data_IF_976312612836
#
_entry.id   IF_976312612836
#
_cell.length_a   1.000
_cell.length_b   1.000
_cell.length_c   1.000
_cell.angle_alpha   90.00
_cell.angle_beta   90.00
_cell.angle_gamma   90.00
#
_symmetry.space_group_name_H-M   'P 1'
#
loop_
_entity.id
_entity.type
_entity.pdbx_description
1 polymer ?
#
# COMPACT_ATOMS: atom_id res chain seq x y z
N UNK A 1 -2.45 36.13 -45.02
CA UNK A 1 -0.89 36.75 -44.84
C UNK A 1 -1.08 37.33 -43.84
N UNK A 2 -0.52 37.29 -42.94
CA UNK A 2 0.25 37.67 -41.53
C UNK A 2 0.28 36.63 -40.46
N UNK A 3 0.88 35.73 -40.76
CA UNK A 3 2.74 35.95 -39.90
C UNK A 3 2.34 35.39 -38.63
N UNK A 4 2.95 34.20 -38.59
CA UNK A 4 3.27 33.17 -37.37
C UNK A 4 3.97 34.35 -36.52
N UNK A 5 4.23 34.30 -34.96
CA UNK A 5 5.24 34.34 -33.87
C UNK A 5 4.47 33.36 -33.07
N UNK A 6 5.79 32.31 -33.07
CA UNK A 6 6.63 31.83 -32.11
C UNK A 6 6.67 31.86 -30.71
N UNK A 7 6.76 31.15 -30.05
CA UNK A 7 7.38 29.67 -29.47
C UNK A 7 8.05 29.96 -28.70
N UNK A 8 7.19 30.60 -27.20
CA UNK A 8 7.89 30.98 -26.08
C UNK A 8 8.11 29.49 -25.63
N UNK A 9 9.37 29.22 -25.59
CA UNK A 9 10.20 28.19 -24.82
C UNK A 9 10.64 28.55 -23.64
N UNK A 10 9.64 28.61 -22.86
CA UNK A 10 10.17 28.54 -21.53
C UNK A 10 10.76 27.43 -21.21
N UNK A 11 12.60 27.28 -21.13
CA UNK A 11 13.46 26.25 -20.98
C UNK A 11 12.98 26.00 -19.25
N UNK A 12 12.47 25.41 -19.21
CA UNK A 12 11.97 24.20 -17.73
C UNK A 12 13.07 22.79 -18.41
N UNK A 13 14.32 23.53 -17.63
CA UNK A 13 15.86 22.28 -17.25
C UNK A 13 14.79 21.20 -16.89
N UNK A 14 14.66 20.08 -16.99
CA UNK A 14 14.50 18.48 -16.82
C UNK A 14 14.84 18.36 -15.16
N UNK A 15 13.82 18.07 -14.19
CA UNK A 15 14.73 17.43 -12.62
C UNK A 15 15.49 16.29 -13.19
N UNK A 16 16.43 16.07 -12.15
CA UNK A 16 17.72 15.59 -12.44
C UNK A 16 17.29 13.92 -11.89
N UNK A 17 17.53 12.84 -13.22
CA UNK A 17 17.01 11.97 -12.75
C UNK A 17 17.58 11.25 -11.34
N UNK A 18 17.37 9.55 -10.95
CA UNK A 18 18.06 9.32 -9.56
C UNK A 18 19.52 8.72 -9.57
N UNK A 19 20.06 8.84 -10.39
CA UNK A 19 21.33 8.56 -10.35
C UNK A 19 22.11 9.70 -10.86
N UNK A 20 22.07 11.09 -11.38
CA UNK A 20 22.37 12.69 -11.50
C UNK A 20 22.08 13.05 -10.32
N UNK A 21 21.04 12.99 -9.31
CA UNK A 21 20.82 13.63 -8.14
C UNK A 21 21.20 12.92 -7.12
N UNK A 22 21.72 11.41 -7.13
CA UNK A 22 22.63 11.08 -5.86
C UNK A 22 23.84 11.51 -5.85
N UNK A 23 24.78 11.87 -7.52
CA UNK A 23 25.91 12.45 -8.01
C UNK A 23 26.00 14.08 -7.32
N UNK A 24 24.64 14.77 -7.94
CA UNK A 24 24.93 16.22 -7.18
C UNK A 24 24.89 16.42 -5.69
N UNK A 25 24.18 15.47 -4.76
CA UNK A 25 24.28 15.72 -3.73
C UNK A 25 25.44 15.21 -2.99
N UNK A 26 26.03 14.61 -3.60
CA UNK A 26 27.11 13.75 -3.38
C UNK A 26 28.55 15.28 -3.28
N UNK A 27 28.44 15.56 -4.40
CA UNK A 27 29.26 17.43 -4.15
C UNK A 27 28.76 18.34 -3.61
N UNK A 28 27.77 18.58 -3.45
CA UNK A 28 26.91 19.80 -2.88
C UNK A 28 26.96 19.36 -1.10
N UNK A 29 26.91 18.32 -0.38
CA UNK A 29 27.07 17.86 0.74
C UNK A 29 28.68 18.76 1.53
N UNK A 30 30.20 18.25 0.91
CA UNK A 30 31.02 18.97 1.25
C UNK A 30 30.69 20.28 1.24
N UNK A 31 30.44 21.14 0.32
CA UNK A 31 30.38 22.25 0.03
C UNK A 31 29.43 23.17 0.98
N UNK A 32 28.37 22.16 1.52
CA UNK A 32 27.33 22.88 2.63
C UNK A 32 27.91 22.90 4.26
N UNK A 33 28.65 21.77 4.53
CA UNK A 33 29.49 21.60 5.17
C UNK A 33 30.24 22.78 5.78
N UNK A 34 31.21 22.89 4.81
CA UNK A 34 32.33 23.57 4.91
C UNK A 34 31.66 25.09 5.02
N UNK A 35 30.94 25.48 4.47
CA UNK A 35 30.47 26.79 3.91
C UNK A 35 29.57 26.82 5.82
N UNK A 36 29.04 26.06 6.33
CA UNK A 36 28.40 26.61 7.64
C UNK A 36 29.50 26.62 8.68
N UNK A 37 30.31 25.16 8.78
CA UNK A 37 31.43 25.58 9.45
C UNK A 37 32.50 26.80 9.48
N UNK A 38 32.41 27.63 8.43
CA UNK A 38 33.08 28.87 7.93
C UNK A 38 32.11 29.83 8.87
N UNK A 39 31.34 29.96 8.86
CA UNK A 39 29.88 30.63 9.29
C UNK A 39 30.00 30.44 10.78
N UNK A 40 30.10 29.43 11.19
CA UNK A 40 29.70 29.23 12.89
C UNK A 40 31.37 29.72 13.82
N UNK A 41 32.61 29.79 13.17
CA UNK A 41 33.66 29.77 13.18
C UNK A 41 34.08 31.42 12.82
N UNK A 42 33.24 32.17 12.50
CA UNK A 42 33.47 33.74 12.42
C UNK A 42 33.92 34.18 10.76
N UNK A 43 33.70 33.52 9.87
CA UNK A 43 34.21 33.50 8.22
C UNK A 43 35.95 34.23 8.97
N UNK A 44 36.80 33.68 9.40
CA UNK A 44 38.18 33.42 9.68
C UNK A 44 39.52 32.69 8.57
N UNK A 45 38.87 32.46 7.59
CA UNK A 45 39.26 31.11 6.38
C UNK A 45 39.81 30.45 7.10
N UNK A 46 39.22 29.41 7.31
CA UNK A 46 39.62 27.99 8.15
C UNK A 46 40.54 27.25 7.70
N UNK A 47 41.69 26.89 8.24
CA UNK A 47 42.78 25.82 7.69
C UNK A 47 41.99 24.47 7.87
N UNK A 48 41.58 23.63 6.77
CA UNK A 48 41.53 22.16 7.43
C UNK A 48 42.95 21.48 7.29
N UNK A 49 42.48 20.32 6.83
CA UNK A 49 43.84 19.37 6.82
C UNK A 49 44.83 19.52 5.75
N UNK A 50 44.45 19.83 4.70
CA UNK A 50 44.88 19.88 3.68
C UNK A 50 44.67 20.92 2.72
N UNK A 51 44.18 21.86 2.85
CA UNK A 51 44.00 23.39 1.99
C UNK A 51 43.00 24.30 3.17
N UNK A 52 42.85 25.38 2.48
CA UNK A 52 41.85 26.38 3.52
C UNK A 52 40.60 26.58 3.27
N UNK A 53 40.04 26.78 3.95
CA UNK A 53 38.39 27.03 3.43
C UNK A 53 37.84 27.67 2.25
N UNK A 54 39.07 28.70 1.62
CA UNK A 54 38.63 29.32 0.31
C UNK A 54 38.92 28.72 -0.72
N UNK A 55 40.44 28.28 -1.04
CA UNK A 55 40.59 27.43 -1.64
C UNK A 55 40.03 26.37 -2.01
N UNK A 56 39.43 25.58 -0.97
CA UNK A 56 38.63 24.36 -0.74
C UNK A 56 37.54 24.59 -1.99
N UNK A 57 36.76 25.75 -1.44
CA UNK A 57 35.27 26.19 -2.15
C UNK A 57 35.47 26.45 -3.28
N UNK A 58 36.79 27.57 -3.90
CA UNK A 58 37.08 27.83 -5.32
C UNK A 58 37.33 26.81 -6.04
N UNK A 59 38.16 25.89 -5.70
CA UNK A 59 38.27 24.60 -6.38
C UNK A 59 37.05 23.76 -6.58
N UNK A 60 35.93 23.63 -5.44
CA UNK A 60 35.20 22.42 -5.94
C UNK A 60 34.27 23.19 -6.86
N UNK A 61 33.74 24.94 -6.31
CA UNK A 61 32.41 25.78 -7.30
C UNK A 61 33.57 25.43 -8.68
N UNK A 62 34.72 25.45 -9.10
CA UNK A 62 35.40 25.59 -10.69
C UNK A 62 34.76 24.21 -11.22
N UNK A 63 35.44 23.06 -10.62
CA UNK A 63 34.31 21.68 -10.59
C UNK A 63 32.85 21.27 -10.34
N UNK A 64 32.34 21.33 -11.43
CA UNK A 64 30.53 21.20 -10.80
C UNK A 64 30.84 19.47 -11.49
N UNK A 65 29.99 18.78 -10.41
CA UNK A 65 29.56 17.77 -10.89
C UNK A 65 28.95 17.04 -12.04
N UNK A 66 29.29 15.72 -13.25
CA UNK A 66 29.13 15.26 -14.42
C UNK A 66 27.32 15.20 -14.64
N UNK A 67 26.82 16.24 -14.04
CA UNK A 67 25.47 16.07 -14.40
C UNK A 67 24.58 17.80 -15.33
N UNK A 68 24.03 17.06 -15.92
CA UNK A 68 23.47 18.52 -16.36
C UNK A 68 23.02 19.54 -15.88
N UNK A 69 23.51 20.61 -15.93
CA UNK A 69 22.91 21.66 -14.96
C UNK A 69 22.81 23.04 -16.41
N UNK A 70 21.55 23.89 -15.85
CA UNK A 70 21.11 25.07 -16.48
C UNK A 70 22.78 25.89 -16.57
N UNK A 71 23.18 26.66 -17.80
CA UNK A 71 23.75 27.58 -18.07
C UNK A 71 24.20 28.59 -17.31
N UNK A 72 22.95 29.01 -16.63
CA UNK A 72 22.40 30.20 -15.52
C UNK A 72 23.44 29.71 -14.47
N UNK A 73 23.35 28.48 -13.94
CA UNK A 73 24.11 27.93 -12.91
C UNK A 73 25.48 27.78 -13.15
N UNK A 74 25.80 27.30 -14.11
CA UNK A 74 27.46 26.80 -14.48
C UNK A 74 27.92 28.17 -14.52
N UNK A 75 27.44 29.57 -15.01
CA UNK A 75 27.94 30.57 -15.05
C UNK A 75 28.18 31.23 -13.51
N UNK A 76 27.20 30.88 -13.03
CA UNK A 76 27.18 32.00 -11.36
C UNK A 76 28.16 30.93 -10.70
N UNK A 77 28.06 29.26 -10.84
CA UNK A 77 29.18 28.67 -9.94
C UNK A 77 30.96 29.08 -10.59
N UNK A 78 31.05 29.58 -11.62
CA UNK A 78 32.34 30.18 -11.53
C UNK A 78 32.72 31.43 -11.39
N UNK A 79 31.42 32.31 -11.40
CA UNK A 79 32.18 33.53 -10.75
C UNK A 79 31.99 33.53 -9.21
N UNK A 80 31.47 32.80 -8.28
CA UNK A 80 31.44 32.24 -7.33
C UNK A 80 33.10 31.44 -7.01
N UNK A 81 33.04 30.58 -7.54
CA UNK A 81 34.25 30.39 -7.65
C UNK A 81 35.76 31.46 -7.14
N UNK A 82 35.15 32.10 -8.52
CA UNK A 82 36.14 33.68 -8.12
C UNK A 82 36.17 35.17 -7.27
N UNK A 83 35.25 35.40 -6.86
CA UNK A 83 34.58 35.83 -5.62
C UNK A 83 35.24 34.76 -4.06
N UNK A 84 35.10 33.63 -4.19
CA UNK A 84 36.15 32.56 -3.23
C UNK A 84 37.41 32.38 -3.43
N UNK A 85 37.75 33.04 -4.56
CA UNK A 85 39.79 33.01 -4.31
C UNK A 85 40.74 34.17 -4.23
N UNK A 86 39.79 35.42 -4.01
CA UNK A 86 39.17 36.38 -3.80
C UNK A 86 39.61 36.96 -2.40
N UNK A 87 38.74 35.59 -1.38
CA UNK A 87 38.03 35.47 0.07
C UNK A 87 38.94 36.27 0.91
N UNK A 88 40.32 36.10 0.78
CA UNK A 88 41.46 36.76 1.84
C UNK A 88 41.36 37.45 2.04
N UNK A 89 41.46 38.55 0.81
CA UNK A 89 41.63 39.57 0.78
C UNK A 89 40.05 41.24 1.35
N UNK A 90 38.82 39.97 0.96
CA UNK A 90 37.76 41.10 1.47
C UNK A 90 37.57 40.80 3.36
N UNK A 91 37.25 41.87 3.63
CA UNK A 91 36.82 42.29 5.26
C UNK A 91 35.68 40.86 5.49
N UNK A 92 35.75 41.52 6.88
CA UNK A 92 34.48 40.26 7.53
C UNK A 92 32.92 40.24 6.72
N UNK A 93 32.44 41.94 6.55
CA UNK A 93 31.29 41.99 6.15
C UNK A 93 31.25 41.87 4.81
N UNK A 94 31.95 41.48 4.22
CA UNK A 94 32.22 41.03 2.78
C UNK A 94 32.12 39.51 2.94
N UNK A 95 33.12 38.94 3.82
CA UNK A 95 33.03 37.69 3.99
C UNK A 95 31.95 36.67 4.37
N UNK A 96 30.85 37.62 5.34
CA UNK A 96 29.75 37.15 5.51
C UNK A 96 28.91 36.66 4.57
N UNK A 97 28.58 38.02 3.80
CA UNK A 97 28.00 38.02 2.58
C UNK A 97 28.38 36.92 1.96
N UNK A 98 29.02 37.32 1.56
CA UNK A 98 29.56 35.96 0.17
C UNK A 98 29.31 34.39 0.83
N UNK A 99 29.23 34.04 1.90
CA UNK A 99 29.16 32.65 2.52
C UNK A 99 27.58 32.55 2.57
N UNK A 100 27.08 33.27 3.18
CA UNK A 100 25.36 33.62 3.73
C UNK A 100 24.72 33.48 2.27
N UNK A 101 25.22 34.28 0.79
CA UNK A 101 24.63 34.07 -0.49
C UNK A 101 25.16 32.75 -1.12
N UNK A 102 26.18 32.51 -1.19
CA UNK A 102 26.57 30.74 -1.91
C UNK A 102 25.46 30.42 -0.93
N UNK A 103 25.26 29.84 0.23
CA UNK A 103 24.56 28.89 0.92
C UNK A 103 23.32 28.82 0.76
N UNK A 104 22.45 30.06 0.32
CA UNK A 104 21.20 30.56 0.21
C UNK A 104 20.88 29.85 -1.67
N UNK A 105 21.94 30.18 -2.40
CA UNK A 105 22.02 30.22 -3.80
C UNK A 105 22.20 28.51 -4.47
N UNK A 106 22.82 27.80 -3.37
CA UNK A 106 23.41 26.63 -3.35
C UNK A 106 22.07 25.76 -2.89
N UNK A 107 21.75 26.18 -1.51
CA UNK A 107 20.27 25.32 -1.28
C UNK A 107 19.15 26.10 -2.11
N UNK A 108 18.83 27.25 -3.03
CA UNK A 108 18.10 27.25 -4.01
C UNK A 108 18.38 26.57 -4.98
N UNK A 109 19.28 26.04 -5.11
CA UNK A 109 19.81 24.95 -6.99
C UNK A 109 18.94 23.98 -6.45
N UNK A 110 19.54 23.43 -5.15
CA UNK A 110 19.42 21.60 -4.75
C UNK A 110 17.62 21.70 -5.12
N UNK A 111 17.08 22.45 -4.52
CA UNK A 111 15.62 23.05 -4.73
C UNK A 111 15.05 22.43 -5.73
N UNK A 112 15.52 23.43 -6.91
CA UNK A 112 15.31 23.58 -8.54
C UNK A 112 16.15 22.34 -9.23
N UNK A 113 16.73 21.14 -8.75
CA UNK A 113 17.48 20.28 -9.18
C UNK A 113 17.00 18.83 -8.65
N UNK A 114 16.27 18.93 -7.67
CA UNK A 114 15.72 17.82 -7.05
C UNK A 114 13.83 17.99 -7.42
N UNK A 115 13.81 16.39 -8.06
CA UNK A 115 12.14 16.49 -7.83
C UNK A 115 11.34 16.51 -6.96
N UNK A 116 10.16 17.54 -6.91
CA UNK A 116 9.05 17.80 -6.22
C UNK A 116 9.26 16.66 -5.11
N UNK A 117 9.37 17.07 -4.13
CA UNK A 117 9.02 15.32 -3.14
C UNK A 117 7.59 15.15 -3.60
N UNK A 118 7.48 13.80 -4.22
CA UNK A 118 6.04 13.45 -4.22
C UNK A 118 5.01 13.80 -3.19
N UNK A 119 3.94 14.32 -3.59
CA UNK A 119 2.85 14.81 -2.75
C UNK A 119 2.71 13.13 -1.54
N UNK A 120 2.19 13.79 -0.11
CA UNK A 120 1.89 12.53 0.38
C UNK A 120 0.73 12.07 0.14
N UNK A 121 0.57 10.44 0.07
CA UNK A 121 -0.51 10.08 -0.28
C UNK A 121 -1.83 10.12 0.25
N UNK A 122 -2.71 10.10 -0.28
CA UNK A 122 -4.18 10.85 0.55
C UNK A 122 -4.86 9.89 1.29
N UNK A 123 -4.81 11.21 2.70
CA UNK A 123 -5.26 10.58 3.89
C UNK A 123 -6.78 9.69 3.76
N UNK A 124 -6.81 8.77 3.77
CA UNK A 124 -8.38 8.28 3.45
C UNK A 124 -8.91 7.70 5.04
N UNK A 125 -9.62 8.35 5.94
CA UNK A 125 -9.94 7.34 6.85
C UNK A 125 -11.07 5.92 6.44
N UNK A 126 -10.51 5.05 6.74
CA UNK A 126 -11.49 3.66 6.87
C UNK A 126 -12.18 3.76 7.49
N UNK A 127 -13.21 3.80 7.99
CA UNK A 127 -14.63 3.58 8.59
C UNK A 127 -13.94 1.91 9.14
N UNK A 128 -13.69 1.92 10.35
CA UNK A 128 -13.78 0.37 10.76
C UNK A 128 -15.13 0.31 11.25
N UNK A 129 -15.88 -0.71 10.16
CA UNK A 129 -17.19 -1.08 9.82
C UNK A 129 -17.99 -0.02 8.84
N UNK A 130 -18.55 -0.60 8.17
CA UNK A 130 -20.10 0.22 7.99
C UNK A 130 -20.70 0.37 9.17
N UNK A 131 -21.23 1.78 9.47
CA UNK A 131 -22.30 1.33 10.83
C UNK A 131 -23.16 1.00 10.74
N UNK A 132 -23.28 -0.12 11.52
CA UNK A 132 -24.74 -0.97 11.84
C UNK A 132 -25.67 0.32 12.17
N UNK A 133 -25.65 1.81 11.72
CA UNK A 133 -26.72 2.59 11.80
C UNK A 133 -28.29 1.38 11.25
N UNK A 134 -29.09 1.11 12.13
CA UNK A 134 -30.50 0.98 11.82
C UNK A 134 -30.72 -0.76 11.55
N UNK A 135 -30.33 -1.88 11.66
CA UNK A 135 -30.41 -3.18 11.94
C UNK A 135 -30.07 -3.73 13.43
N UNK A 136 -30.83 -3.32 14.30
CA UNK A 136 -30.86 -4.25 15.12
C UNK A 136 -30.05 -4.71 16.44
N UNK A 137 -28.89 -4.22 17.26
CA UNK A 137 -28.36 -4.52 18.32
C UNK A 137 -28.69 -5.46 19.46
N UNK A 138 -30.51 -5.76 18.97
CA UNK A 138 -30.81 -7.40 19.70
C UNK A 138 -31.84 -7.76 19.08
N UNK A 139 -31.52 -8.02 17.90
CA UNK A 139 -31.71 -9.70 17.61
C UNK A 139 -30.98 -10.48 18.06
N UNK A 140 -31.14 -11.63 19.02
CA UNK A 140 -30.53 -13.33 19.52
C UNK A 140 -29.49 -13.26 18.29
N UNK A 141 -28.52 -13.47 18.36
CA UNK A 141 -27.76 -14.39 17.49
C UNK A 141 -27.74 -15.51 17.44
N UNK A 142 -29.07 -16.19 16.60
CA UNK A 142 -29.61 -17.57 16.66
C UNK A 142 -29.00 -18.89 16.25
N UNK A 143 -27.42 -18.45 16.34
CA UNK A 143 -26.37 -18.87 15.19
C UNK A 143 -25.26 -19.81 16.56
N UNK A 144 -25.20 -20.77 16.58
CA UNK A 144 -24.10 -21.72 17.29
C UNK A 144 -23.08 -22.37 16.28
N UNK A 145 -21.74 -22.61 17.13
CA UNK A 145 -20.63 -22.94 16.37
C UNK A 145 -20.87 -24.29 15.43
N UNK A 146 -22.07 -24.79 15.97
CA UNK A 146 -22.42 -26.26 14.94
C UNK A 146 -24.05 -26.43 14.27
N UNK A 147 -24.33 -25.27 14.30
CA UNK A 147 -25.25 -25.27 13.56
C UNK A 147 -24.86 -25.14 12.15
N UNK A 148 -26.22 -26.02 11.28
CA UNK A 148 -25.50 -25.98 9.52
C UNK A 148 -25.46 -24.87 9.38
N UNK A 149 -24.67 -24.73 8.19
CA UNK A 149 -24.46 -23.71 7.01
C UNK A 149 -25.37 -23.31 6.22
N UNK A 150 -26.42 -24.36 6.10
CA UNK A 150 -28.04 -24.01 5.69
C UNK A 150 -28.79 -22.99 6.20
N UNK A 151 -28.68 -23.17 7.75
CA UNK A 151 -29.34 -22.01 8.64
C UNK A 151 -29.13 -20.67 8.53
N UNK A 152 -27.54 -20.39 7.84
CA UNK A 152 -27.41 -19.43 7.97
C UNK A 152 -28.02 -18.27 6.80
N UNK A 153 -28.10 -17.20 7.15
CA UNK A 153 -28.59 -16.53 5.99
C UNK A 153 -28.19 -16.23 4.55
N UNK A 154 -28.67 -16.61 3.18
CA UNK A 154 -27.98 -16.11 2.17
C UNK A 154 -27.57 -17.23 1.96
N UNK A 155 -27.22 -18.71 2.72
CA UNK A 155 -26.78 -20.13 2.06
C UNK A 155 -27.96 -20.72 1.82
N UNK A 156 -28.33 -20.71 0.26
CA UNK A 156 -28.95 -21.56 -0.58
C UNK A 156 -29.08 -23.05 -0.43
N UNK A 157 -29.24 -23.98 -0.54
CA UNK A 157 -29.26 -25.65 -0.77
C UNK A 157 -28.49 -25.87 -2.10
N UNK A 158 -27.99 -25.26 -3.26
CA UNK A 158 -27.01 -25.78 -3.68
C UNK A 158 -25.77 -24.80 -3.45
N UNK A 159 -25.93 -24.02 -2.79
CA UNK A 159 -24.88 -23.42 -2.20
C UNK A 159 -23.93 -23.78 -0.57
N UNK A 160 -25.19 -24.38 0.09
CA UNK A 160 -24.83 -25.86 0.83
C UNK A 160 -24.46 -27.00 -0.04
N UNK A 161 -24.53 -27.21 -0.86
CA UNK A 161 -23.92 -28.82 -1.32
C UNK A 161 -22.59 -28.02 -1.71
N UNK A 162 -22.18 -26.63 -2.21
CA UNK A 162 -20.84 -26.18 -2.64
C UNK A 162 -20.00 -26.28 -1.35
N UNK A 163 -20.62 -25.80 -0.32
CA UNK A 163 -19.62 -25.80 1.09
C UNK A 163 -19.47 -27.04 1.39
N UNK A 164 -20.13 -27.87 1.61
CA UNK A 164 -19.90 -29.35 1.99
C UNK A 164 -18.90 -29.81 1.22
N UNK A 165 -18.91 -30.11 0.02
CA UNK A 165 -17.81 -30.55 -1.07
C UNK A 165 -16.37 -30.07 -0.89
N UNK A 166 -16.50 -28.71 -0.22
CA UNK A 166 -15.35 -28.04 0.75
C UNK A 166 -15.17 -28.88 2.07
N UNK A 167 -15.75 -29.92 2.19
CA UNK A 167 -16.06 -29.88 4.05
C UNK A 167 -16.62 -29.21 4.80
N UNK A 168 -17.15 -28.09 4.61
CA UNK A 168 -17.57 -27.38 5.28
C UNK A 168 -19.03 -27.43 5.31
N UNK A 169 -19.69 -28.02 6.71
CA UNK A 169 -20.76 -28.27 7.23
C UNK A 169 -21.74 -27.43 7.97
N UNK A 170 -20.70 -26.85 8.80
CA UNK A 170 -21.38 -26.15 10.22
C UNK A 170 -20.63 -24.92 10.33
N UNK A 171 -21.02 -23.97 10.93
CA UNK A 171 -20.29 -22.45 11.48
C UNK A 171 -18.96 -22.50 11.38
N UNK A 172 -19.04 -23.19 12.50
CA UNK A 172 -17.35 -23.43 12.81
C UNK A 172 -16.32 -23.85 11.84
N UNK A 173 -16.39 -24.85 10.79
CA UNK A 173 -16.19 -25.15 9.67
C UNK A 173 -15.55 -23.77 9.05
N UNK A 174 -16.63 -23.04 8.46
CA UNK A 174 -16.69 -21.95 7.97
C UNK A 174 -15.87 -20.86 8.73
N UNK A 175 -15.45 -20.98 10.44
CA UNK A 175 -14.83 -19.79 10.83
C UNK A 175 -13.35 -20.44 10.80
N UNK A 176 -12.75 -21.98 9.92
CA UNK A 176 -11.97 -22.48 10.91
C UNK A 176 -10.96 -22.56 9.54
N UNK A 177 -11.91 -22.37 8.42
CA UNK A 177 -11.27 -22.25 6.88
C UNK A 177 -10.47 -21.25 6.28
N UNK A 178 -9.54 -21.04 7.07
CA UNK A 178 -8.60 -20.03 7.04
C UNK A 178 -8.19 -19.89 6.21
N UNK A 179 -7.67 -17.89 5.80
CA UNK A 179 -7.09 -17.42 4.46
C UNK A 179 -6.39 -18.02 3.77
N UNK A 180 -5.25 -18.43 2.65
CA UNK A 180 -4.45 -18.70 2.54
C UNK A 180 -3.37 -17.91 2.11
N UNK A 181 -3.55 -16.81 1.75
CA UNK A 181 -2.89 -15.43 1.35
C UNK A 181 -4.24 -14.07 1.56
N UNK A 182 -3.29 -13.19 1.95
CA UNK A 182 -4.15 -11.33 1.92
C UNK A 182 -3.98 -10.38 0.82
N UNK A 183 -4.57 -10.16 -0.04
CA UNK A 183 -4.43 -8.51 -0.72
C UNK A 183 -4.33 -7.45 0.03
N UNK A 184 -3.32 -6.80 -0.40
CA UNK A 184 -2.89 -5.80 0.55
C UNK A 184 -3.52 -4.24 -0.29
N UNK A 185 -4.69 -3.94 -0.03
CA UNK A 185 -5.47 -2.51 -0.99
C UNK A 185 -5.45 -1.40 0.14
N UNK A 186 -4.51 -1.73 1.51
CA UNK A 186 -4.13 -0.71 2.38
C UNK A 186 -3.28 0.70 2.03
N UNK A 187 -2.82 -0.19 1.28
CA UNK A 187 -1.47 0.78 0.69
C UNK A 187 -1.89 1.74 -0.70
N UNK A 188 -1.94 3.05 0.51
CA UNK A 188 -2.41 4.05 -0.28
C UNK A 188 -1.55 5.05 -1.31
N UNK A 189 -1.56 5.65 -2.29
CA UNK A 189 -0.74 5.53 -3.11
C UNK A 189 -1.20 7.35 -4.21
N UNK A 190 -0.37 8.06 -4.24
CA UNK A 190 -0.57 9.42 -5.25
C UNK A 190 -0.54 8.58 -7.32
N UNK A 191 -1.40 9.32 -7.96
CA UNK A 191 -0.92 8.43 -9.29
C UNK A 191 0.31 8.42 -10.15
N UNK A 192 1.30 9.69 -9.41
CA UNK A 192 2.55 9.65 -9.90
C UNK A 192 3.46 8.12 -9.14
N UNK A 193 3.29 8.25 -7.65
CA UNK A 193 3.82 7.35 -7.02
C UNK A 193 3.68 5.67 -7.20
N UNK A 194 3.04 5.51 -7.93
CA UNK A 194 2.63 4.17 -8.46
C UNK A 194 4.03 3.65 -9.36
N UNK A 195 3.93 2.07 -8.80
CA UNK A 195 4.85 1.01 -9.29
C UNK A 195 4.41 -0.28 -9.75
N UNK A 196 4.99 -0.42 -10.94
CA UNK A 196 4.56 -1.67 -11.45
C UNK A 196 4.86 -2.70 -10.74
N UNK A 197 4.18 -3.68 -10.73
CA UNK A 197 4.34 -5.31 -10.10
C UNK A 197 3.72 -4.88 -8.38
N UNK A 198 3.19 -3.89 -7.78
CA UNK A 198 2.96 -3.79 -6.50
C UNK A 198 1.61 -3.66 -7.17
N UNK A 199 0.78 -4.04 -5.74
CA UNK A 199 -0.64 -3.75 -5.49
C UNK A 199 -1.28 -2.38 -4.88
N UNK A 200 -1.93 -1.34 -5.41
CA UNK A 200 -2.21 -0.08 -4.96
C UNK A 200 -3.04 0.06 -4.97
N UNK A 201 -3.24 1.80 -4.13
CA UNK A 201 -5.25 2.02 -4.17
C UNK A 201 -4.75 3.39 -4.03
N UNK A 202 -5.74 4.19 -5.25
CA UNK A 202 -5.46 5.52 -5.16
C UNK A 202 -6.85 6.45 -5.10
N UNK A 203 -6.83 7.35 -4.95
CA UNK A 203 -8.24 8.27 -4.70
C UNK A 203 -8.21 9.27 -6.15
N UNK A 204 -8.97 9.63 -6.97
CA UNK A 204 -8.90 10.23 -7.78
C UNK A 204 -10.55 10.87 -8.19
N UNK A 205 -10.44 11.95 -9.29
CA UNK A 205 -11.75 12.30 -9.56
C UNK A 205 -11.68 11.98 -10.81
N UNK A 206 -12.83 11.42 -11.35
CA UNK A 206 -13.44 11.05 -12.63
C UNK A 206 -13.69 12.60 -13.10
N UNK A 207 -12.41 12.23 -14.17
CA UNK A 207 -12.71 13.28 -15.68
C UNK A 207 -13.48 12.95 -16.36
N UNK A 208 -13.81 11.30 -17.10
CA UNK A 208 -14.14 11.23 -18.18
C UNK A 208 -14.61 9.88 -17.78
N UNK A 209 -15.77 9.21 -17.83
CA UNK A 209 -16.10 7.86 -18.23
C UNK A 209 -16.73 7.56 -19.54
N UNK A 210 -16.46 6.52 -20.15
CA UNK A 210 -17.40 6.13 -21.54
C UNK A 210 -16.88 4.58 -21.38
N UNK A 211 -18.24 4.09 -22.08
CA UNK A 211 -18.25 2.55 -21.29
C UNK A 211 -18.95 2.44 -23.09
N UNK A 212 -18.05 1.19 -23.87
CA UNK A 212 -18.42 0.51 -25.16
C UNK A 212 -18.16 -0.61 -24.92
N UNK A 213 -19.04 -1.60 -26.09
CA UNK A 213 -18.94 -3.04 -26.21
C UNK A 213 -17.09 -3.24 -27.41
N UNK A 214 -16.18 -3.58 -27.08
CA UNK A 214 -14.94 -4.42 -27.70
C UNK A 214 -15.46 -4.63 -29.00
N UNK A 215 -14.94 -3.57 -29.94
CA UNK A 215 -14.70 -3.91 -31.78
C UNK A 215 -14.26 -5.33 -32.16
N UNK A 216 -12.81 -5.70 -31.19
CA UNK A 216 -12.35 -7.38 -31.83
C UNK A 216 -13.57 -8.61 -30.86
N UNK A 217 -14.09 -8.01 -29.84
CA UNK A 217 -14.96 -9.60 -28.99
C UNK A 217 -16.26 -8.58 -28.30
N UNK A 218 -17.70 -9.09 -29.34
CA UNK A 218 -18.86 -8.27 -29.22
C UNK A 218 -19.19 -8.81 -27.94
N UNK A 219 -18.45 -9.29 -27.33
CA UNK A 219 -19.18 -10.34 -25.57
C UNK A 219 -18.23 -9.81 -24.53
N UNK A 220 -17.50 -8.88 -24.72
CA UNK A 220 -16.53 -7.73 -24.20
C UNK A 220 -17.72 -6.76 -24.01
N UNK A 221 -17.89 -6.02 -22.94
CA UNK A 221 -17.96 -4.63 -22.59
C UNK A 221 -16.70 -3.82 -21.86
N UNK A 222 -16.55 -2.96 -22.00
CA UNK A 222 -15.46 -2.06 -21.72
C UNK A 222 -16.00 -1.03 -20.53
N UNK A 223 -15.61 -0.51 -19.68
CA UNK A 223 -15.86 0.98 -19.09
C UNK A 223 -14.48 1.50 -19.22
N UNK A 224 -14.08 2.28 -19.71
CA UNK A 224 -12.79 3.76 -19.48
C UNK A 224 -13.33 4.85 -18.84
N UNK A 225 -12.29 5.19 -17.52
CA UNK A 225 -12.09 6.06 -16.86
C UNK A 225 -11.07 6.68 -16.98
N UNK A 226 -11.04 8.26 -17.23
CA UNK A 226 -9.64 9.01 -17.00
C UNK A 226 -9.69 9.74 -15.88
N UNK A 227 -9.18 9.18 -14.59
CA UNK A 227 -9.10 9.85 -13.39
C UNK A 227 -8.35 10.62 -13.35
N UNK A 228 -7.77 12.02 -12.53
CA UNK A 228 -7.26 12.82 -12.25
C UNK A 228 -6.96 13.32 -10.51
N UNK A 229 -5.72 12.71 -10.13
CA UNK A 229 -5.37 13.32 -8.56
C UNK A 229 -4.73 14.85 -8.98
N UNK A 230 -4.22 15.22 -7.96
CA UNK A 230 -3.14 16.38 -8.08
C UNK A 230 -2.19 16.20 -8.71
N UNK A 231 -1.48 14.71 -8.97
CA UNK A 231 -0.72 14.68 -9.00
C UNK A 231 0.09 14.28 -10.69
N UNK A 232 -1.23 13.56 -11.30
CA UNK A 232 -1.28 13.05 -12.56
C UNK A 232 -2.64 12.74 -13.38
N UNK A 233 -2.77 12.10 -14.35
CA UNK A 233 -3.68 11.18 -14.57
C UNK A 233 -3.53 9.69 -15.11
N UNK A 234 -4.74 9.17 -14.90
CA UNK A 234 -4.61 7.59 -15.18
C UNK A 234 -5.56 7.16 -15.89
N UNK A 235 -5.10 6.63 -16.66
CA UNK A 235 -6.85 5.68 -17.31
C UNK A 235 -6.93 4.52 -16.72
N UNK A 236 -8.00 4.01 -16.08
CA UNK A 236 -8.59 2.87 -15.76
C UNK A 236 -9.45 2.14 -16.43
N UNK A 237 -9.61 0.68 -16.75
CA UNK A 237 -10.30 -0.05 -18.02
C UNK A 237 -10.99 -1.58 -16.41
N UNK A 238 -12.43 -1.22 -16.76
CA UNK A 238 -13.12 -2.06 -16.05
C UNK A 238 -13.51 -2.74 -17.30
N UNK A 239 -13.24 -4.82 -17.21
CA UNK A 239 -13.62 -5.49 -18.45
C UNK A 239 -14.84 -6.33 -17.89
N UNK A 240 -16.12 -5.86 -18.39
CA UNK A 240 -17.18 -6.91 -18.67
C UNK A 240 -17.39 -7.94 -19.36
N UNK A 241 -16.86 -9.13 -18.89
CA UNK A 241 -17.15 -10.29 -19.94
C UNK A 241 -18.22 -11.15 -20.17
N UNK A 242 -18.72 -11.17 -21.16
CA UNK A 242 -20.25 -12.11 -21.50
C UNK A 242 -21.27 -11.22 -21.95
N UNK A 243 -22.30 -12.27 -22.77
CA UNK A 243 -23.30 -11.21 -23.88
C UNK A 243 -24.37 -10.65 -23.14
N UNK A 244 -24.51 -11.15 -21.53
CA UNK A 244 -25.20 -10.35 -20.75
C UNK A 244 -24.70 -8.64 -20.34
N UNK A 245 -23.80 -8.66 -20.81
CA UNK A 245 -22.97 -7.08 -20.45
C UNK A 245 -22.72 -6.48 -21.48
N UNK A 246 -22.89 -6.89 -23.27
CA UNK A 246 -23.00 -6.03 -24.13
C UNK A 246 -24.14 -5.40 -24.59
N UNK A 247 -25.39 -5.63 -23.06
CA UNK A 247 -26.43 -4.80 -23.71
C UNK A 247 -26.53 -3.31 -23.09
N UNK A 248 -26.17 -2.26 -24.76
CA UNK A 248 -26.37 -0.95 -23.85
C UNK A 248 -26.79 -0.12 -23.08
N UNK A 249 -28.05 -0.40 -22.15
CA UNK A 249 -28.85 -0.12 -21.82
C UNK A 249 -28.06 -0.59 -20.17
N UNK A 250 -27.64 -1.56 -20.29
CA UNK A 250 -26.99 -2.09 -18.82
C UNK A 250 -25.37 -1.24 -18.88
N UNK A 251 -24.93 -1.14 -20.20
CA UNK A 251 -24.06 -0.76 -20.88
C UNK A 251 -23.83 0.70 -19.86
N UNK A 252 -24.39 1.04 -20.07
CA UNK A 252 -25.02 3.01 -19.78
C UNK A 252 -25.65 3.03 -18.66
N UNK A 253 -26.24 2.26 -17.86
CA UNK A 253 -26.73 1.77 -16.45
C UNK A 253 -25.08 1.46 -15.53
N UNK A 254 -24.20 0.89 -15.81
CA UNK A 254 -23.09 0.95 -15.34
C UNK A 254 -21.96 2.00 -15.35
N UNK A 255 -22.10 2.53 -16.45
CA UNK A 255 -21.03 3.42 -17.17
C UNK A 255 -21.38 4.82 -15.98
N UNK A 256 -22.67 5.02 -16.28
CA UNK A 256 -23.88 6.72 -15.05
C UNK A 256 -23.23 6.48 -13.69
N UNK A 257 -22.83 5.16 -13.10
CA UNK A 257 -22.56 4.95 -11.89
C UNK A 257 -20.90 5.82 -11.62
N UNK A 258 -20.25 6.32 -12.45
CA UNK A 258 -19.08 6.99 -12.79
C UNK A 258 -19.44 8.51 -12.96
N UNK A 259 -19.93 9.05 -12.50
CA UNK A 259 -19.95 10.78 -13.75
C UNK A 259 -19.18 11.30 -13.29
N UNK A 260 -18.40 12.28 -14.00
CA UNK A 260 -17.33 12.85 -14.11
C UNK A 260 -18.06 14.36 -12.94
N UNK A 261 -16.44 14.37 -11.92
CA UNK A 261 -16.72 15.12 -11.02
C UNK A 261 -16.94 13.95 -9.85
N UNK A 262 -17.18 13.04 -9.76
CA UNK A 262 -17.19 12.07 -8.91
C UNK A 262 -15.74 11.56 -7.98
N UNK A 263 -15.46 11.27 -6.97
CA UNK A 263 -14.23 10.80 -6.25
C UNK A 263 -14.54 9.44 -6.32
N UNK A 264 -13.18 8.84 -6.92
CA UNK A 264 -13.56 7.43 -6.80
C UNK A 264 -12.10 6.90 -6.11
N UNK A 265 -12.01 5.69 -5.53
CA UNK A 265 -11.22 5.02 -4.89
C UNK A 265 -11.17 3.75 -5.42
N UNK A 266 -9.91 3.52 -6.30
CA UNK A 266 -9.08 2.52 -7.41
C UNK A 266 -8.62 1.35 -6.55
N UNK A 267 -8.33 0.13 -6.39
CA UNK A 267 -7.71 -0.76 -6.03
C UNK A 267 -7.42 -1.86 -7.33
N UNK A 268 -6.12 -2.08 -7.17
CA UNK A 268 -5.70 -3.43 -8.06
C UNK A 268 -4.12 -3.88 -7.74
N UNK A 269 -3.76 -4.48 -8.58
CA UNK A 269 -2.64 -4.63 -9.31
C UNK A 269 -1.90 -3.47 -10.34
N UNK A 270 -0.68 -3.12 -10.02
CA UNK A 270 -0.13 -2.08 -11.38
C UNK A 270 0.30 -2.79 -12.08
N UNK A 271 0.01 -2.25 -13.18
CA UNK A 271 0.99 -3.07 -14.63
C UNK A 271 1.51 -1.92 -15.26
N UNK A 272 2.55 -2.09 -15.98
CA UNK A 272 3.12 -1.00 -17.00
C UNK A 272 2.77 -2.14 -18.38
N UNK A 273 2.10 -0.93 -18.93
CA UNK A 273 1.80 -1.29 -20.28
C UNK A 273 2.60 -0.40 -21.54
N UNK A 274 2.03 -0.42 -22.82
CA UNK A 274 2.94 0.03 -23.98
C UNK A 274 2.17 1.51 -23.54
N UNK A 275 1.18 2.07 -22.97
CA UNK A 275 0.01 3.06 -22.94
C UNK A 275 0.70 3.88 -21.17
N UNK A 276 1.84 3.30 -20.49
CA UNK A 276 1.72 3.36 -19.13
C UNK A 276 1.01 2.86 -18.25
N UNK A 277 1.24 3.32 -16.70
CA UNK A 277 0.54 2.53 -15.80
C UNK A 277 -0.99 1.96 -15.95
N UNK A 278 -0.89 1.05 -15.25
CA UNK A 278 -2.51 0.58 -15.35
C UNK A 278 -3.21 0.09 -14.20
N UNK A 279 -4.62 0.29 -13.94
CA UNK A 279 -4.39 -0.89 -13.08
C UNK A 279 -4.66 -2.50 -13.27
N UNK A 280 -4.28 -3.66 -13.37
CA UNK A 280 -5.02 -4.71 -13.78
C UNK A 280 -6.42 -5.31 -12.93
N UNK A 281 -7.36 -5.20 -13.44
CA UNK A 281 -8.89 -6.24 -12.66
C UNK A 281 -9.39 -5.27 -11.98
N UNK A 282 -9.37 -3.74 -11.78
CA UNK A 282 -9.43 -2.66 -10.37
C UNK A 282 -10.84 -2.89 -9.76
N UNK A 283 -10.83 -3.17 -8.54
CA UNK A 283 -12.03 -2.12 -8.19
C UNK A 283 -12.10 -1.00 -7.83
N UNK A 284 -13.23 -0.67 -8.11
CA UNK A 284 -13.55 0.67 -8.49
C UNK A 284 -14.68 1.04 -7.76
N UNK A 285 -14.89 1.93 -6.52
CA UNK A 285 -15.95 2.37 -5.63
C UNK A 285 -16.02 3.82 -6.04
N UNK A 286 -17.35 4.85 -5.68
CA UNK A 286 -17.31 6.25 -5.80
C UNK A 286 -17.51 6.53 -4.13
N UNK A 287 -17.05 7.16 -3.65
CA UNK A 287 -16.55 8.07 -2.58
C UNK A 287 -17.78 8.97 -2.31
N UNK A 288 -18.85 9.45 -1.30
CA UNK A 288 -19.24 10.43 -0.92
C UNK A 288 -18.64 11.54 -0.79
N UNK A 289 -17.27 11.80 -0.81
CA UNK A 289 -16.31 12.95 -1.10
C UNK A 289 -15.09 12.39 -0.63
N UNK A 290 -14.36 13.09 -0.91
CA UNK A 290 -12.42 13.13 -1.19
C UNK A 290 -12.12 12.81 0.32
N UNK A 291 -13.10 13.48 1.16
CA UNK A 291 -12.51 12.99 2.62
C UNK A 291 -13.62 12.18 3.66
N UNK A 292 -14.36 11.79 2.96
CA UNK A 292 -15.24 11.09 4.06
C UNK A 292 -14.72 9.54 3.97
N UNK A 293 -14.77 8.66 5.13
CA UNK A 293 -14.51 7.76 5.40
C UNK A 293 -15.27 6.64 4.47
N UNK A 294 -14.36 6.04 4.02
CA UNK A 294 -14.60 4.85 3.06
C UNK A 294 -15.15 3.70 3.55
N UNK A 295 -16.13 3.58 3.07
CA UNK A 295 -17.49 2.52 3.25
C UNK A 295 -17.38 1.20 2.68
N UNK A 296 -15.85 1.18 2.51
CA UNK A 296 -15.75 0.15 1.62
C UNK A 296 -15.21 -1.47 2.00
N UNK A 297 -16.26 -2.20 2.05
CA UNK A 297 -15.89 -3.85 2.63
C UNK A 297 -14.44 -4.84 1.67
N UNK A 298 -14.18 -3.85 0.59
CA UNK A 298 -12.69 -3.94 -0.42
C UNK A 298 -11.49 -3.29 -0.34
N UNK A 299 -11.58 -2.00 -0.92
CA UNK A 299 -10.76 -1.04 -0.75
C UNK A 299 -10.12 -0.32 0.83
N UNK A 300 -8.67 -0.36 0.69
CA UNK A 300 -8.18 0.19 2.44
C UNK A 300 -7.89 -0.70 2.80
N UNK A 301 -8.31 -2.11 2.77
CA UNK A 301 -7.60 -2.73 3.92
C UNK A 301 -7.05 -3.88 3.32
N UNK A 302 -6.51 -5.00 4.19
CA UNK A 302 -5.84 -6.35 3.83
C UNK A 302 -7.31 -7.48 3.41
N UNK A 303 -6.97 -7.33 2.33
CA UNK A 303 -8.43 -8.37 1.72
C UNK A 303 -7.75 -9.96 1.62
N UNK A 304 -8.73 -11.03 2.83
CA UNK A 304 -8.20 -12.35 2.98
C UNK A 304 -9.02 -13.22 1.28
N UNK A 305 -7.67 -14.28 1.03
CA UNK A 305 -8.05 -14.80 0.33
C UNK A 305 -7.90 -16.40 0.67
N UNK A 306 -9.31 -16.93 -0.04
CA UNK A 306 -9.60 -18.25 0.43
C UNK A 306 -9.30 -18.99 -0.45
N UNK A 307 -9.24 -19.99 -0.04
CA UNK A 307 -9.21 -21.60 -0.98
C UNK A 307 -10.63 -21.75 -1.56
N UNK A 308 -10.98 -21.91 -3.23
CA UNK A 308 -12.52 -21.78 -3.22
C UNK A 308 -12.91 -22.99 -4.18
N UNK A 309 -14.09 -23.25 -4.47
CA UNK A 309 -14.42 -23.96 -5.52
C UNK A 309 -15.00 -23.15 -6.30
N UNK A 310 -15.30 -24.62 -7.74
CA UNK A 310 -15.82 -24.02 -8.75
C UNK A 310 -17.35 -23.17 -8.27
N UNK A 311 -17.80 -22.32 -9.25
CA UNK A 311 -19.22 -21.26 -9.11
C UNK A 311 -19.15 -20.92 -7.57
N UNK A 312 -18.53 -20.29 -6.32
CA UNK A 312 -18.08 -19.38 -5.63
C UNK A 312 -16.97 -18.33 -5.93
N UNK A 313 -17.75 -16.80 -5.70
CA UNK A 313 -16.95 -16.44 -5.94
C UNK A 313 -16.50 -15.74 -4.67
N UNK A 314 -15.24 -15.12 -4.51
CA UNK A 314 -14.10 -14.50 -3.16
C UNK A 314 -15.09 -13.83 -2.67
N UNK A 315 -15.77 -12.67 -3.23
CA UNK A 315 -16.79 -11.65 -2.63
C UNK A 315 -17.44 -12.54 -1.66
N UNK A 316 -18.32 -13.12 -2.77
CA UNK A 316 -19.32 -14.27 -2.23
C UNK A 316 -18.88 -14.72 -0.53
N UNK A 317 -18.28 -15.66 -0.70
CA UNK A 317 -17.11 -16.27 0.47
C UNK A 317 -16.97 -15.69 1.92
N UNK A 318 -16.62 -14.46 1.00
CA UNK A 318 -16.02 -13.04 2.42
C UNK A 318 -17.31 -12.99 3.16
N UNK A 319 -18.58 -12.63 2.03
CA UNK A 319 -19.81 -11.96 2.88
C UNK A 319 -20.31 -13.42 3.98
N UNK A 320 -19.82 -14.45 3.61
CA UNK A 320 -20.72 -15.92 4.33
C UNK A 320 -19.76 -15.58 5.59
N UNK A 321 -18.07 -15.76 5.50
CA UNK A 321 -17.28 -15.53 6.41
C UNK A 321 -17.91 -14.48 8.05
N UNK A 322 -18.10 -13.02 7.04
CA UNK A 322 -18.67 -12.06 7.97
C UNK A 322 -20.18 -12.51 8.52
N UNK A 323 -20.70 -13.18 7.64
CA UNK A 323 -21.75 -13.46 8.55
C UNK A 323 -21.87 -13.82 9.74
N UNK A 324 -20.94 -14.94 9.67
CA UNK A 324 -20.54 -15.80 10.63
C UNK A 324 -19.84 -15.67 11.97
N UNK A 325 -19.28 -14.53 11.59
CA UNK A 325 -17.53 -14.33 12.54
C UNK A 325 -18.07 -13.87 13.28
N UNK A 326 -19.17 -13.06 14.32
CA UNK A 326 -19.60 -13.20 15.52
C UNK A 326 -19.73 -13.73 15.86
N UNK A 327 -20.06 -15.46 15.72
CA UNK A 327 -19.89 -16.79 16.72
C UNK A 327 -18.69 -17.18 17.13
N UNK A 328 -17.72 -16.46 16.85
CA UNK A 328 -16.54 -16.69 17.49
C UNK A 328 -16.63 -16.49 18.91
N UNK A 329 -17.54 -15.93 19.40
CA UNK A 329 -17.11 -15.48 20.99
C UNK A 329 -18.13 -16.95 21.39
N UNK A 330 -18.60 -17.10 21.01
CA UNK A 330 -19.02 -18.51 21.07
C UNK A 330 -17.88 -19.43 21.47
N UNK A 331 -16.95 -19.73 21.12
CA UNK A 331 -15.94 -20.78 20.67
C UNK A 331 -14.86 -20.56 21.67
N UNK A 332 -14.46 -21.17 23.39
CA UNK A 332 -14.13 -21.06 24.68
C UNK A 332 -12.68 -20.99 23.79
N UNK A 333 -12.09 -20.56 24.96
CA UNK A 333 -10.50 -20.16 24.97
C UNK A 333 -9.57 -21.21 25.31
N UNK A 334 -9.16 -22.17 24.94
CA UNK A 334 -8.34 -23.30 25.50
C UNK A 334 -7.44 -23.04 26.46
N UNK A 335 -6.80 -21.92 26.53
CA UNK A 335 -5.36 -21.53 27.17
C UNK A 335 -5.95 -20.39 28.24
N UNK A 336 -5.86 -20.74 29.52
CA UNK A 336 -5.92 -19.97 30.76
C UNK A 336 -5.43 -18.39 30.48
N UNK A 337 -6.01 -17.45 31.11
CA UNK A 337 -5.88 -16.12 30.55
C UNK A 337 -4.42 -15.68 31.19
N UNK A 338 -4.22 -16.47 32.42
CA UNK A 338 -2.57 -15.75 32.68
C UNK A 338 -1.45 -16.81 32.37
N UNK A 339 -1.56 -17.48 31.61
CA UNK A 339 -0.79 -18.48 30.72
C UNK A 339 -0.73 -18.15 29.18
N UNK A 340 -1.70 -17.17 28.43
CA UNK A 340 -1.83 -15.89 27.43
C UNK A 340 -1.34 -14.79 27.73
N UNK A 341 -1.26 -14.30 28.97
CA UNK A 341 -0.76 -12.73 29.09
C UNK A 341 0.57 -12.66 29.36
N UNK A 342 1.10 -13.85 30.22
CA UNK A 342 2.94 -13.81 30.11
C UNK A 342 3.18 -14.37 28.65
N UNK A 343 2.45 -14.54 27.62
CA UNK A 343 3.22 -15.20 26.32
C UNK A 343 2.63 -13.73 25.40
N UNK A 344 2.01 -12.84 25.61
CA UNK A 344 1.56 -12.32 24.95
C UNK A 344 0.90 -12.04 23.96
N UNK A 345 0.13 -13.48 23.99
CA UNK A 345 -0.89 -14.07 23.18
C UNK A 345 -2.54 -13.29 23.04
N UNK A 346 -2.69 -13.11 21.90
CA UNK A 346 -4.08 -12.71 21.66
C UNK A 346 -5.42 -13.45 21.84
N UNK A 347 -6.60 -13.63 22.60
CA UNK A 347 -7.57 -14.35 22.99
C UNK A 347 -7.78 -14.69 21.45
N UNK A 348 -8.39 -16.13 21.80
CA UNK A 348 -8.79 -16.91 20.57
C UNK A 348 -9.95 -16.31 19.93
N UNK A 349 -11.04 -15.75 19.88
CA UNK A 349 -11.49 -14.96 19.27
C UNK A 349 -11.67 -13.81 19.38
N UNK A 350 -10.32 -12.87 19.36
CA UNK A 350 -9.76 -12.20 18.57
C UNK A 350 -8.81 -12.64 17.64
N UNK A 351 -8.01 -13.63 17.49
CA UNK A 351 -7.30 -13.97 16.72
C UNK A 351 -8.09 -14.83 15.53
N UNK A 352 -9.72 -15.48 16.08
CA UNK A 352 -10.23 -15.73 14.81
C UNK A 352 -10.86 -14.56 13.82
N UNK A 353 -10.95 -13.33 14.81
CA UNK A 353 -11.41 -12.33 13.99
C UNK A 353 -9.88 -11.46 13.25
N UNK A 354 -9.08 -11.65 13.69
CA UNK A 354 -8.25 -11.16 12.95
C UNK A 354 -7.76 -11.95 11.82
N UNK A 355 -7.69 -13.08 11.77
CA UNK A 355 -7.14 -13.93 10.63
C UNK A 355 -8.34 -13.50 9.60
N UNK A 356 -9.52 -13.69 10.08
CA UNK A 356 -10.61 -13.32 8.85
C UNK A 356 -10.96 -11.64 8.45
N UNK A 357 -10.41 -11.16 9.05
CA UNK A 357 -10.52 -9.50 9.15
C UNK A 357 -9.19 -8.69 9.82
N UNK A 358 -8.16 -8.63 9.69
CA UNK A 358 -7.38 -7.74 9.91
C UNK A 358 -7.24 -6.45 9.82
N UNK A 359 -7.17 -5.61 10.38
CA UNK A 359 -7.16 -4.20 10.35
C UNK A 359 -5.97 -3.62 9.97
N UNK A 360 -4.43 -4.04 10.23
CA UNK A 360 -3.24 -4.19 10.17
C UNK A 360 -2.23 -5.22 10.07
N UNK A 361 -1.49 -5.28 9.31
CA UNK A 361 -0.30 -6.60 8.89
C UNK A 361 0.09 -6.85 10.59
N UNK A 362 0.11 -5.85 11.22
CA UNK A 362 0.77 -6.59 12.82
C UNK A 362 -0.39 -7.52 13.76
N UNK A 363 -1.64 -6.88 13.84
CA UNK A 363 -2.79 -7.54 14.20
C UNK A 363 -2.85 -9.21 13.38
N UNK A 364 -2.46 -9.34 12.07
CA UNK A 364 -2.58 -10.43 11.25
C UNK A 364 -1.16 -11.71 11.54
N UNK A 365 -0.13 -10.79 12.25
CA UNK A 365 0.97 -11.74 12.62
C UNK A 365 0.40 -12.15 13.93
N UNK A 366 0.09 -11.07 14.95
CA UNK A 366 -0.52 -11.51 15.97
C UNK A 366 -1.36 -12.73 16.11
N UNK A 367 -2.53 -12.83 14.78
CA UNK A 367 -3.34 -13.73 14.83
C UNK A 367 -2.98 -15.12 14.64
N UNK A 368 -1.84 -15.08 13.60
CA UNK A 368 -0.93 -16.45 12.65
C UNK A 368 -0.56 -16.78 14.05
N UNK A 369 0.26 -15.86 14.81
CA UNK A 369 0.87 -16.47 15.84
C UNK A 369 -0.09 -17.56 17.35
N UNK A 370 -1.13 -16.92 17.35
CA UNK A 370 -1.65 -17.17 18.15
C UNK A 370 -2.67 -18.79 17.77
N UNK A 371 -2.84 -18.49 16.53
CA UNK A 371 -3.38 -19.92 16.14
C UNK A 371 -2.47 -20.94 15.83
N UNK A 372 -1.18 -20.71 14.80
CA UNK A 372 -0.38 -21.68 15.23
C UNK A 372 0.14 -22.48 16.54
N UNK A 373 0.34 -21.15 17.40
CA UNK A 373 0.26 -21.98 18.67
C UNK A 373 -0.64 -22.67 19.59
N UNK A 374 -1.78 -22.58 18.99
CA UNK A 374 -2.67 -23.17 19.43
C UNK A 374 -2.53 -24.79 19.20
N UNK A 375 -2.64 -25.00 17.65
CA UNK A 375 -2.20 -25.83 17.00
C UNK A 375 -0.85 -26.82 17.24
N UNK A 376 0.22 -26.02 17.45
CA UNK A 376 1.74 -26.94 18.42
C UNK A 376 1.07 -26.75 19.61
N UNK A 377 0.19 -26.76 20.41
CA UNK A 377 0.36 -27.16 21.64
C UNK A 377 -1.03 -28.11 21.61
N UNK A 378 -1.73 -28.04 20.83
CA UNK A 378 -2.77 -29.37 20.95
C UNK A 378 -1.66 -30.85 20.49
N UNK A 379 -1.19 -30.61 19.24
CA UNK A 379 0.19 -31.69 19.00
C UNK A 379 0.72 -32.33 20.63
N UNK A 380 1.82 -31.22 20.85
CA UNK A 380 2.12 -31.34 21.86
C UNK A 380 1.61 -32.27 23.22
N UNK A 381 0.47 -31.75 23.38
CA UNK A 381 -0.65 -32.69 24.90
C UNK A 381 -1.43 -33.97 23.92
N UNK A 382 -1.04 -33.99 22.67
CA UNK A 382 -1.51 -35.71 22.09
C UNK A 382 -0.63 -36.14 22.34
N UNK A 383 1.02 -36.06 21.93
CA UNK A 383 2.09 -36.90 21.92
C UNK A 383 2.27 -37.19 23.34
N UNK A 384 2.32 -36.30 24.22
CA UNK A 384 2.35 -36.25 25.99
C UNK A 384 1.17 -37.43 26.24
N UNK A 385 0.55 -37.25 25.82
CA UNK A 385 -1.05 -38.37 26.72
C UNK A 385 -0.49 -39.91 25.65
N UNK A 386 0.10 -39.55 24.50
CA UNK A 386 0.65 -41.16 23.84
C UNK A 386 1.30 -41.75 24.60
N UNK A 387 2.22 -41.14 25.41
CA UNK A 387 3.91 -41.19 25.44
C UNK A 387 3.20 -41.79 27.14
N UNK A 388 2.00 -41.09 27.85
CA UNK A 388 1.99 -41.51 29.15
C UNK A 388 1.03 -43.09 29.08
N UNK A 389 0.29 -43.00 27.96
CA UNK A 389 -0.43 -44.41 28.05
C UNK A 389 0.68 -45.48 27.48
N UNK A 390 1.42 -45.15 27.05
CA UNK A 390 2.58 -46.14 26.36
C UNK A 390 3.73 -46.68 27.59
N UNK A 391 3.85 -46.01 28.37
CA UNK A 391 4.34 -46.14 29.93
C UNK A 391 3.32 -46.79 31.32
N UNK A 392 2.40 -46.74 30.95
CA UNK A 392 1.49 -47.46 31.29
C UNK A 392 1.26 -49.19 31.04
N UNK A 393 1.57 -49.03 30.07
CA UNK A 393 1.62 -50.39 29.23
C UNK A 393 2.63 -51.27 30.12
N UNK A 394 2.21 -52.48 30.27
CA UNK A 394 3.31 -53.58 31.00
C UNK A 394 3.83 -54.66 30.00
N UNK A 395 5.31 -54.89 30.00
CA UNK A 395 5.93 -55.51 29.02
C UNK A 395 5.42 -56.89 28.55
N UNK A 396 5.20 -56.99 27.31
CA UNK A 396 4.69 -58.95 26.94
C UNK A 396 5.60 -59.40 27.87
N UNK A 397 5.13 -60.40 28.28
CA UNK A 397 5.78 -61.35 28.84
C UNK A 397 6.41 -62.08 27.77
N UNK A 398 7.52 -62.27 27.95
CA UNK A 398 8.48 -62.81 26.48
C UNK A 398 8.07 -64.70 27.32
N UNK A 399 7.51 -65.61 27.14
CA UNK A 399 7.69 -67.03 26.89
C UNK A 399 9.33 -67.11 26.41
N UNK A 400 10.06 -67.70 27.03
CA UNK A 400 10.91 -68.63 26.74
C UNK A 400 11.04 -69.83 26.24
N UNK A 401 11.15 -69.80 24.95
CA UNK A 401 11.55 -71.05 23.92
C UNK A 401 12.37 -71.68 24.86
N UNK A 402 11.80 -73.14 25.37
CA UNK A 402 11.87 -74.07 25.42
C UNK A 402 12.31 -74.65 24.02
N UNK A 403 13.62 -74.88 24.02
CA UNK A 403 14.74 -75.73 22.96
C UNK A 403 14.33 -77.64 23.11
#
# INVERSE_FOLDING_TARGET
MVAQSADDSSGLTPALDRQGLECFLAWLRPLQQSLSLEADKGFLDLQGRHERFHAFLSRQLATPPPVTLPKDSLMRLQSLATDFAAYPELGDAGRRRLVTGTRQWLHGLRVRLEPSAPMAPPRIRVSSSPQAAGRSANQPFTLDLESPLARVHGIGPKLAERLASLGLLVVRDLIQHYPRDYVDYSALRRIEALEAGETATIVATVRRSHGFTSPRNPNLSIIELQLQDPTGRIKVTRFLAGKRFSNPAYLHGQTRQYPAGATVAVSGLVKSGPYGISFQDPIIEVMESANAPLRSRQIGRLLPVYPLTEGLTADRFRSLVEAVLPAVRLWPDPLPAPRREARGLLARDQALIAIHRPETSEQLQQARHRLVFDEFLLLQLSLMQRRAALRQRSAPVLHGGVE
#
